data_IF_487312382364
#
_entry.id   IF_487312382364
#
_cell.length_a   1.000
_cell.length_b   1.000
_cell.length_c   1.000
_cell.angle_alpha   90.00
_cell.angle_beta   90.00
_cell.angle_gamma   90.00
#
_symmetry.space_group_name_H-M   'P 1'
#
loop_
_entity.id
_entity.type
_entity.pdbx_description
1 polymer ?
#
# COMPACT_ATOMS: atom_id res chain seq x y z
N UNK A 1 16.02 53.15 22.90
CA UNK A 1 15.97 52.12 22.03
C UNK A 1 15.34 52.50 20.76
N UNK A 2 15.90 52.58 19.73
CA UNK A 2 15.07 52.78 18.47
C UNK A 2 14.19 51.86 17.63
N UNK A 3 12.79 51.96 17.72
CA UNK A 3 11.66 50.89 17.52
C UNK A 3 12.32 49.94 15.64
N UNK A 4 12.62 48.72 16.34
CA UNK A 4 13.14 47.68 14.95
C UNK A 4 11.31 47.02 14.47
N UNK A 5 11.51 46.68 13.73
CA UNK A 5 10.96 45.71 12.29
C UNK A 5 10.44 44.36 13.20
N UNK A 6 8.76 44.37 13.66
CA UNK A 6 8.88 42.67 14.30
C UNK A 6 8.56 42.08 14.00
N UNK A 7 8.12 41.98 12.44
CA UNK A 7 7.94 40.65 11.43
C UNK A 7 8.39 40.61 10.30
N UNK A 8 8.86 39.99 9.12
CA UNK A 8 8.86 39.85 8.22
C UNK A 8 8.90 38.34 7.63
N UNK A 9 7.98 38.57 6.29
CA UNK A 9 8.22 36.93 5.25
C UNK A 9 8.92 36.83 4.08
N UNK A 10 9.64 38.35 4.20
CA UNK A 10 10.57 38.70 2.86
C UNK A 10 11.27 37.70 1.97
N UNK A 11 11.97 37.06 2.77
CA UNK A 11 12.94 36.29 1.80
C UNK A 11 12.61 34.43 2.26
N UNK A 12 11.88 34.13 2.69
CA UNK A 12 11.28 32.88 3.27
C UNK A 12 11.24 31.88 1.90
N UNK A 13 10.33 32.62 1.17
CA UNK A 13 10.23 32.04 -0.16
C UNK A 13 11.05 31.40 -0.85
N UNK A 14 12.00 32.71 -1.30
CA UNK A 14 13.18 32.57 -1.82
C UNK A 14 14.20 31.45 -1.36
N UNK A 15 14.04 31.41 -0.15
CA UNK A 15 14.96 30.29 0.25
C UNK A 15 14.38 28.86 0.21
N UNK A 16 12.83 28.78 0.69
CA UNK A 16 12.24 27.44 0.34
C UNK A 16 12.55 26.57 -1.35
N UNK A 17 12.28 27.97 -1.97
CA UNK A 17 12.28 27.95 -3.82
C UNK A 17 14.45 27.48 -3.71
N UNK A 18 14.72 27.76 -2.96
CA UNK A 18 16.40 27.77 -3.83
C UNK A 18 16.87 26.04 -3.60
N UNK A 19 16.17 25.69 -2.88
CA UNK A 19 16.35 23.89 -3.24
C UNK A 19 15.23 23.04 -3.82
N UNK A 20 14.22 23.75 -3.98
CA UNK A 20 12.38 23.69 -4.54
C UNK A 20 11.92 22.80 -3.26
N UNK A 21 10.57 23.05 -3.74
CA UNK A 21 9.79 22.12 -2.42
C UNK A 21 9.58 21.12 -3.23
N UNK A 22 9.67 19.74 -2.67
CA UNK A 22 10.06 18.21 -2.76
C UNK A 22 8.47 17.97 -2.51
N UNK A 23 7.92 16.33 -3.53
CA UNK A 23 6.98 15.98 -3.12
C UNK A 23 7.28 15.28 -2.48
N UNK A 24 6.33 14.41 -1.32
CA UNK A 24 6.65 13.30 -0.59
C UNK A 24 6.75 12.07 -1.83
N UNK A 25 7.73 10.93 -1.66
CA UNK A 25 7.35 9.69 -2.62
C UNK A 25 6.36 9.27 -2.83
N UNK A 26 5.89 8.76 -3.61
CA UNK A 26 5.01 8.07 -4.17
C UNK A 26 5.39 6.37 -3.96
N UNK A 27 4.92 5.49 -3.23
CA UNK A 27 4.92 4.36 -3.21
C UNK A 27 4.15 3.71 -3.25
N UNK A 28 4.81 1.92 -3.98
CA UNK A 28 3.28 1.19 -4.50
C UNK A 28 2.40 0.30 -3.65
N UNK A 29 3.43 0.51 -2.44
CA UNK A 29 3.24 0.02 -1.05
C UNK A 29 3.03 0.86 -0.02
N UNK A 30 2.04 1.88 1.06
CA UNK A 30 2.10 2.37 1.93
C UNK A 30 2.70 1.58 3.44
N UNK A 31 2.87 2.25 4.47
CA UNK A 31 2.74 1.77 5.78
C UNK A 31 1.34 1.24 6.65
N UNK A 32 1.28 0.06 7.00
CA UNK A 32 0.12 -0.18 8.19
C UNK A 32 -0.15 0.59 9.07
N UNK A 33 0.91 1.47 9.43
CA UNK A 33 1.05 1.83 11.08
C UNK A 33 -0.35 2.90 10.79
N UNK A 34 -1.31 2.43 12.18
CA UNK A 34 -2.62 2.98 12.07
C UNK A 34 -4.21 2.08 12.04
N UNK A 35 -3.27 1.33 11.44
CA UNK A 35 -4.63 -0.07 10.84
C UNK A 35 -5.10 -0.77 11.91
N UNK A 36 -6.38 -1.75 12.70
CA UNK A 36 -6.77 -2.41 12.98
C UNK A 36 -5.76 -3.72 13.77
N UNK A 37 -5.35 -3.71 15.05
CA UNK A 37 -4.65 -4.67 15.39
C UNK A 37 -5.14 -5.88 14.86
N UNK A 38 -6.60 -5.86 14.63
CA UNK A 38 -7.10 -7.42 14.64
C UNK A 38 -6.97 -8.14 13.74
N UNK A 39 -7.26 -6.97 12.89
CA UNK A 39 -6.83 -7.14 11.24
C UNK A 39 -5.74 -7.28 10.76
N UNK A 40 -4.69 -6.62 11.62
CA UNK A 40 -3.21 -7.34 11.29
C UNK A 40 -2.61 -8.74 12.09
N UNK A 41 -3.34 -8.90 12.80
CA UNK A 41 -2.91 -10.62 13.38
C UNK A 41 -3.23 -11.12 12.28
N UNK A 42 -4.67 -11.65 11.69
CA UNK A 42 -5.65 -12.30 10.87
C UNK A 42 -4.04 -12.02 9.83
N UNK A 43 -4.23 -11.16 9.22
CA UNK A 43 -3.01 -10.74 7.85
C UNK A 43 -2.13 -11.69 7.90
N UNK A 44 -1.07 -11.67 9.00
CA UNK A 44 -0.44 -11.71 9.80
C UNK A 44 -0.29 -13.85 9.24
N UNK A 45 -1.07 -14.21 10.17
CA UNK A 45 -1.26 -15.57 10.30
C UNK A 45 -1.73 -16.08 9.00
N UNK A 46 -2.87 -15.35 8.06
CA UNK A 46 -3.16 -16.22 6.89
C UNK A 46 -1.80 -15.58 5.65
N UNK A 47 -0.98 -14.80 5.63
CA UNK A 47 0.34 -14.69 4.78
C UNK A 47 1.25 -15.59 5.40
N UNK A 48 1.33 -16.46 6.96
CA UNK A 48 1.94 -17.95 6.86
C UNK A 48 1.22 -18.42 6.94
N UNK A 49 0.39 -19.02 6.55
CA UNK A 49 -0.04 -20.26 6.23
C UNK A 49 -0.90 -20.06 4.75
N UNK A 50 -0.55 -19.48 3.65
CA UNK A 50 -0.43 -19.20 2.49
C UNK A 50 0.34 -20.41 1.88
N UNK A 51 -0.50 -21.02 0.60
CA UNK A 51 0.59 -22.47 -0.21
C UNK A 51 1.95 -21.56 -0.80
N UNK A 52 2.80 -22.41 -1.40
CA UNK A 52 3.93 -21.86 -1.85
C UNK A 52 3.23 -21.02 -3.66
N UNK A 53 3.68 -20.30 -4.14
CA UNK A 53 3.03 -20.01 -5.20
C UNK A 53 3.16 -21.22 -6.55
N UNK A 54 3.94 -21.71 -6.36
CA UNK A 54 4.00 -23.24 -7.25
C UNK A 54 2.51 -24.72 -6.55
N UNK A 55 2.64 -24.53 -5.30
CA UNK A 55 1.89 -25.21 -5.44
C UNK A 55 0.45 -25.10 -5.52
N UNK A 56 0.22 -23.84 -5.38
CA UNK A 56 -1.27 -22.78 -5.91
C UNK A 56 -1.35 -22.99 -7.22
N UNK A 57 -0.31 -22.48 -8.30
CA UNK A 57 -0.80 -23.00 -9.13
C UNK A 57 -0.70 -24.04 -9.76
N UNK A 58 -0.09 -25.24 -9.19
CA UNK A 58 -0.38 -26.45 -9.45
C UNK A 58 -1.72 -26.76 -9.47
N UNK A 59 -2.16 -26.27 -8.05
CA UNK A 59 -3.82 -26.93 -7.59
C UNK A 59 -4.78 -26.18 -8.73
N UNK A 60 -4.39 -25.14 -9.31
CA UNK A 60 -4.81 -24.48 -9.88
C UNK A 60 -5.27 -24.77 -11.64
N UNK A 61 -4.10 -25.47 -11.98
CA UNK A 61 -4.29 -25.83 -13.02
C UNK A 61 -5.13 -27.51 -13.22
N UNK A 62 -5.27 -28.39 -12.28
CA UNK A 62 -5.64 -29.52 -11.76
C UNK A 62 -7.56 -29.25 -11.33
N UNK A 63 -7.52 -27.94 -10.64
CA UNK A 63 -9.35 -27.67 -10.65
C UNK A 63 -9.64 -27.33 -12.15
N UNK A 64 -8.89 -26.82 -13.09
CA UNK A 64 -9.38 -25.75 -14.67
C UNK A 64 -9.57 -27.58 -15.17
N UNK A 65 -8.98 -28.38 -15.08
CA UNK A 65 -8.59 -29.25 -15.89
C UNK A 65 -9.47 -30.26 -15.46
N UNK A 66 -9.71 -30.31 -14.04
CA UNK A 66 -11.03 -31.42 -13.85
C UNK A 66 -12.47 -30.82 -14.23
N UNK A 67 -12.63 -29.33 -14.03
CA UNK A 67 -13.63 -29.29 -14.86
C UNK A 67 -13.96 -28.81 -16.39
N UNK A 68 -12.77 -28.75 -17.11
CA UNK A 68 -12.72 -29.12 -18.62
C UNK A 68 -13.80 -29.82 -18.74
N UNK A 69 -15.19 -30.15 -19.39
CA UNK A 69 -15.82 -30.53 -19.92
C UNK A 69 -17.57 -30.90 -19.16
N UNK A 70 -16.99 -30.16 -17.93
CA UNK A 70 -18.60 -30.29 -16.99
C UNK A 70 -19.25 -28.89 -17.05
N UNK A 71 -20.58 -29.27 -17.36
CA UNK A 71 -21.37 -27.73 -17.54
C UNK A 71 -21.39 -26.82 -16.40
N UNK A 72 -21.06 -25.68 -16.38
CA UNK A 72 -21.26 -24.63 -15.53
C UNK A 72 -22.65 -24.51 -14.40
N UNK A 73 -22.11 -24.55 -13.10
CA UNK A 73 -23.61 -24.95 -11.89
C UNK A 73 -24.20 -23.94 -12.34
N UNK A 74 -25.87 -24.45 -12.41
CA UNK A 74 -26.52 -23.51 -12.03
C UNK A 74 -26.58 -22.49 -10.92
N UNK A 75 -26.35 -20.98 -11.21
CA UNK A 75 -26.73 -20.24 -10.04
C UNK A 75 -28.14 -19.97 -9.99
N UNK A 76 -28.71 -20.20 -8.56
CA UNK A 76 -29.96 -19.82 -8.39
C UNK A 76 -29.74 -18.23 -8.29
#
# INVERSE_FOLDING_TARGET
MAKSKNHTNHNQNKKAHRNGIKRPLRKRHESTLGMDVKFLINQRYARKGNLSREESVKRYNERIASQKGKPKPVTL
#
